data_IF_374762166170
#
_entry.id   IF_374762166170
#
_cell.length_a   1.000
_cell.length_b   1.000
_cell.length_c   1.000
_cell.angle_alpha   90.00
_cell.angle_beta   90.00
_cell.angle_gamma   90.00
#
_symmetry.space_group_name_H-M   'P 1'
#
loop_
_entity.id
_entity.type
_entity.pdbx_description
1 polymer ?
#
# COMPACT_ATOMS: atom_id res chain seq x y z
N UNK A 1 -27.76 -1.84 5.61
CA UNK A 1 -28.91 -2.44 6.88
C UNK A 1 -28.62 -3.89 6.53
N UNK A 2 -29.09 -3.90 7.58
CA UNK A 2 -28.84 -5.60 8.30
C UNK A 2 -29.70 -6.65 7.56
N UNK A 3 -31.33 -5.37 7.45
CA UNK A 3 -32.49 -6.53 6.87
C UNK A 3 -32.49 -6.66 5.65
N UNK A 4 -31.39 -6.39 5.08
CA UNK A 4 -31.08 -6.21 3.11
C UNK A 4 -30.24 -7.71 3.23
N UNK A 5 -29.53 -8.00 3.83
CA UNK A 5 -28.80 -9.51 3.89
C UNK A 5 -29.59 -10.64 4.10
N UNK A 6 -29.67 -11.44 2.75
CA UNK A 6 -30.54 -12.36 2.37
C UNK A 6 -29.68 -13.97 3.41
N UNK A 7 -30.56 -14.53 3.69
CA UNK A 7 -29.88 -15.83 4.48
C UNK A 7 -29.02 -15.80 5.60
N UNK A 8 -28.85 -14.74 6.54
CA UNK A 8 -27.71 -13.75 6.71
C UNK A 8 -26.68 -14.46 6.96
N UNK A 9 -26.33 -14.27 5.39
CA UNK A 9 -24.98 -14.79 5.14
C UNK A 9 -24.20 -14.38 4.24
N UNK A 10 -23.41 -13.58 4.57
CA UNK A 10 -22.29 -12.57 3.92
C UNK A 10 -21.02 -13.62 3.08
N UNK A 11 -21.02 -12.96 1.54
CA UNK A 11 -20.22 -13.77 0.67
C UNK A 11 -19.47 -13.24 -0.07
N UNK A 12 -17.50 -13.43 0.07
CA UNK A 12 -17.10 -12.65 -0.66
C UNK A 12 -16.40 -13.28 -1.56
N UNK A 13 -16.94 -12.47 -2.70
CA UNK A 13 -16.35 -13.76 -4.12
C UNK A 13 -16.37 -13.03 -5.18
N UNK A 14 -15.50 -13.18 -6.42
CA UNK A 14 -15.64 -12.72 -8.10
C UNK A 14 -16.87 -12.65 -9.01
N UNK A 15 -17.60 -12.29 -9.14
CA UNK A 15 -19.11 -12.19 -10.30
C UNK A 15 -18.68 -12.93 -11.75
N UNK A 16 -19.61 -13.20 -12.12
CA UNK A 16 -19.50 -13.35 -13.70
C UNK A 16 -18.91 -12.09 -14.37
N UNK A 17 -18.37 -12.17 -15.24
CA UNK A 17 -17.82 -10.65 -15.98
C UNK A 17 -19.70 -9.63 -17.00
N UNK A 18 -19.25 -8.80 -17.04
CA UNK A 18 -20.22 -7.79 -17.21
C UNK A 18 -22.04 -7.70 -16.65
N UNK A 19 -21.54 -8.41 -15.19
CA UNK A 19 -22.16 -8.54 -14.20
C UNK A 19 -22.75 -6.92 -13.84
N UNK A 20 -24.18 -6.85 -14.03
CA UNK A 20 -24.57 -5.08 -13.69
C UNK A 20 -24.58 -4.77 -12.07
N UNK A 21 -24.17 -3.91 -11.83
CA UNK A 21 -24.03 -3.88 -10.25
C UNK A 21 -24.46 -2.05 -9.90
N UNK A 22 -25.46 -1.63 -9.46
CA UNK A 22 -26.03 0.13 -9.52
C UNK A 22 -25.05 0.66 -7.92
N UNK A 23 -23.79 1.30 -7.83
CA UNK A 23 -23.34 1.88 -6.61
C UNK A 23 -23.97 2.79 -5.66
N UNK A 24 -23.42 3.04 -5.03
CA UNK A 24 -24.06 4.61 -4.18
C UNK A 24 -24.08 5.76 -4.48
N UNK A 25 -24.14 6.44 -5.65
CA UNK A 25 -23.94 7.16 -6.87
C UNK A 25 -24.66 7.11 -7.67
N UNK A 26 -25.47 6.23 -7.65
CA UNK A 26 -26.92 6.17 -8.75
C UNK A 26 -26.16 5.88 -9.96
N UNK A 27 -25.20 5.60 -9.99
CA UNK A 27 -24.31 4.81 -11.12
C UNK A 27 -24.57 3.23 -11.70
N UNK A 28 -25.46 2.67 -13.08
CA UNK A 28 -25.08 1.50 -13.25
C UNK A 28 -23.45 1.02 -13.94
N UNK A 29 -22.77 0.38 -13.33
CA UNK A 29 -21.82 -0.28 -13.73
C UNK A 29 -21.77 -1.52 -13.97
N UNK A 30 -20.74 -2.07 -15.17
CA UNK A 30 -20.38 -3.76 -15.41
C UNK A 30 -19.25 -3.40 -14.47
N UNK A 31 -19.27 -4.72 -13.89
CA UNK A 31 -18.30 -5.45 -13.13
C UNK A 31 -17.37 -6.75 -14.20
N UNK A 32 -16.00 -6.62 -13.40
CA UNK A 32 -15.23 -7.28 -14.43
C UNK A 32 -15.28 -8.60 -13.44
N UNK A 33 -14.65 -9.51 -13.73
CA UNK A 33 -14.33 -10.77 -13.10
C UNK A 33 -13.42 -10.89 -12.21
N UNK A 34 -12.76 -9.93 -12.55
CA UNK A 34 -11.34 -9.82 -11.05
C UNK A 34 -11.82 -8.71 -10.25
N UNK A 35 -13.01 -8.36 -9.83
CA UNK A 35 -13.41 -7.71 -8.90
C UNK A 35 -13.50 -8.33 -7.87
N UNK A 36 -13.67 -7.91 -6.67
CA UNK A 36 -14.21 -8.74 -5.43
C UNK A 36 -15.41 -7.92 -5.31
N UNK A 37 -16.49 -8.79 -4.92
CA UNK A 37 -17.21 -8.44 -4.19
C UNK A 37 -18.13 -9.14 -2.94
N UNK A 38 -18.55 -8.07 -2.15
CA UNK A 38 -19.08 -8.50 -0.96
C UNK A 38 -20.75 -8.81 -1.21
N UNK A 39 -21.44 -10.07 -0.92
CA UNK A 39 -22.40 -10.47 -1.69
C UNK A 39 -23.32 -10.96 -0.89
N UNK A 40 -24.20 -11.08 -0.42
CA UNK A 40 -25.42 -11.56 0.15
C UNK A 40 -25.77 -13.28 -0.05
N UNK A 41 -26.50 -14.01 1.15
CA UNK A 41 -26.59 -15.34 0.89
C UNK A 41 -27.13 -15.91 -0.45
N UNK A 42 -27.62 -15.05 -0.74
CA UNK A 42 -28.36 -15.44 -2.50
C UNK A 42 -27.44 -14.48 -3.49
N UNK A 43 -25.83 -14.98 -3.27
CA UNK A 43 -25.67 -14.23 -4.45
C UNK A 43 -25.80 -12.95 -4.97
N UNK A 44 -26.13 -11.86 -4.30
CA UNK A 44 -26.87 -10.31 -4.59
C UNK A 44 -25.45 -9.32 -3.92
N UNK A 45 -24.91 -8.79 -5.36
CA UNK A 45 -24.09 -8.20 -5.10
C UNK A 45 -24.20 -6.58 -4.02
N UNK A 46 -23.81 -6.31 -2.91
CA UNK A 46 -24.00 -5.72 -2.20
C UNK A 46 -23.02 -4.44 -2.27
N UNK A 47 -21.27 -4.70 -2.43
CA UNK A 47 -20.80 -3.51 -2.25
C UNK A 47 -18.95 -4.36 -3.13
N UNK A 48 -18.66 -3.30 -3.96
CA UNK A 48 -17.83 -3.39 -4.56
C UNK A 48 -16.34 -3.46 -3.07
N UNK A 49 -15.92 -4.46 -3.07
CA UNK A 49 -15.17 -4.61 -1.72
C UNK A 49 -13.47 -3.41 -1.60
N UNK A 50 -14.23 -3.05 -0.54
CA UNK A 50 -13.01 -1.82 -0.53
C UNK A 50 -12.77 -0.65 -1.21
N UNK A 51 -14.06 -0.49 -2.33
CA UNK A 51 -13.84 0.72 -3.10
C UNK A 51 -15.43 1.03 -3.05
N UNK A 52 -16.59 0.50 -3.24
CA UNK A 52 -18.00 1.89 -3.12
C UNK A 52 -18.61 0.68 -2.79
N UNK A 53 -19.69 0.88 -1.90
CA UNK A 53 -21.13 0.30 -1.52
C UNK A 53 -21.93 0.83 -2.66
N UNK A 54 -23.30 -0.56 -2.74
CA UNK A 54 -23.71 -0.36 -3.77
C UNK A 54 -25.09 0.09 -2.95
N UNK A 55 -26.54 0.69 -4.21
CA UNK A 55 -27.04 1.85 -3.47
C UNK A 55 -28.06 0.79 -2.73
N UNK A 56 -28.41 -0.53 -2.81
CA UNK A 56 -29.76 -1.34 -2.47
C UNK A 56 -28.94 -1.83 -1.22
N UNK A 57 -27.71 -2.11 -0.81
CA UNK A 57 -27.27 -2.12 0.91
C UNK A 57 -27.05 -1.51 1.83
N UNK A 58 -27.46 -0.10 0.99
CA UNK A 58 -26.72 1.28 1.95
C UNK A 58 -28.07 1.44 3.00
N UNK A 59 -27.87 2.38 3.86
CA UNK A 59 -28.33 2.41 5.19
C UNK A 59 -29.15 3.76 4.69
N UNK A 60 -30.29 3.83 5.46
CA UNK A 60 -31.50 4.92 5.26
C UNK A 60 -32.02 4.81 6.80
N UNK A 61 -32.84 6.25 6.70
CA UNK A 61 -33.92 7.08 7.95
C UNK A 61 -33.93 5.82 8.60
N UNK A 62 -34.74 4.82 7.64
CA UNK A 62 -35.74 4.10 8.44
C UNK A 62 -34.73 2.34 8.96
N UNK A 63 -33.55 2.47 9.01
CA UNK A 63 -32.72 1.47 9.30
C UNK A 63 -32.24 1.68 10.87
N UNK A 64 -32.77 0.41 11.18
CA UNK A 64 -32.62 0.04 12.39
C UNK A 64 -31.44 -0.92 13.22
N UNK A 65 -31.30 -1.61 11.93
CA UNK A 65 -30.28 -2.34 11.65
C UNK A 65 -29.25 -2.88 11.08
N UNK A 66 -27.86 -2.37 11.77
CA UNK A 66 -26.31 -2.58 10.81
C UNK A 66 -25.91 -3.54 11.16
N UNK A 67 -25.18 -3.89 10.00
CA UNK A 67 -23.61 -5.03 9.85
C UNK A 67 -22.68 -4.29 9.51
N UNK A 68 -21.76 -4.31 10.53
CA UNK A 68 -20.64 -3.93 10.23
C UNK A 68 -19.48 -4.97 9.98
N UNK A 69 -18.71 -4.04 8.47
CA UNK A 69 -17.99 -4.84 8.21
C UNK A 69 -16.35 -4.36 8.39
N UNK A 70 -15.27 -4.98 9.24
CA UNK A 70 -13.88 -4.67 8.57
C UNK A 70 -13.22 -5.53 7.69
N UNK A 71 -12.30 -5.02 7.48
CA UNK A 71 -11.63 -6.50 6.37
C UNK A 71 -10.01 -5.47 6.45
N UNK A 72 -9.16 -6.68 5.42
CA UNK A 72 -8.02 -6.04 4.72
C UNK A 72 -8.33 -7.12 3.13
N UNK A 73 -8.12 -6.15 2.45
CA UNK A 73 -8.32 -6.43 0.91
C UNK A 73 -7.18 -6.14 0.39
N UNK A 74 -7.02 -7.66 -0.45
CA UNK A 74 -5.37 -7.21 -1.53
C UNK A 74 -5.42 -5.62 -2.19
N UNK A 75 -3.95 -5.15 -1.48
CA UNK A 75 -4.43 -3.43 -1.87
C UNK A 75 -4.07 -3.14 -3.88
N UNK A 76 -3.42 -4.29 -4.81
CA UNK A 76 -3.57 -4.57 -6.07
C UNK A 76 -4.88 -4.57 -6.44
N UNK A 77 -5.63 -5.46 -6.16
CA UNK A 77 -7.13 -6.05 -6.37
C UNK A 77 -8.11 -4.70 -6.10
N UNK A 78 -7.66 -4.16 -5.01
CA UNK A 78 -8.46 -2.90 -5.33
C UNK A 78 -8.17 -1.78 -5.62
N UNK A 79 -6.82 -1.15 -6.50
CA UNK A 79 -6.03 -0.40 -6.72
C UNK A 79 -6.95 -0.91 -8.83
N UNK A 80 -6.86 -1.85 -9.48
CA UNK A 80 -7.36 -2.33 -10.31
C UNK A 80 -8.31 -1.91 -10.55
N UNK A 81 -9.36 -2.77 -9.97
CA UNK A 81 -10.73 -2.05 -9.73
C UNK A 81 -11.16 -0.98 -9.60
N UNK A 82 -10.72 0.06 -8.34
CA UNK A 82 -11.02 1.49 -8.61
C UNK A 82 -10.62 2.23 -9.57
N UNK A 83 -9.50 1.54 -10.37
CA UNK A 83 -9.04 2.23 -11.85
C UNK A 83 -10.00 1.92 -12.86
N UNK A 84 -10.42 0.66 -12.78
CA UNK A 84 -11.71 0.56 -14.20
C UNK A 84 -12.95 1.02 -14.07
N UNK A 85 -13.45 1.39 -12.82
CA UNK A 85 -14.47 1.93 -12.41
C UNK A 85 -14.41 3.48 -12.23
N UNK A 86 -12.76 3.90 -12.61
CA UNK A 86 -12.85 5.51 -12.25
C UNK A 86 -13.73 5.83 -10.53
N UNK A 87 -13.56 5.28 -9.93
CA UNK A 87 -13.63 5.28 -8.75
C UNK A 87 -12.71 6.05 -7.78
N UNK A 88 -12.42 7.16 -7.32
CA UNK A 88 -11.64 7.09 -6.22
C UNK A 88 -12.69 8.00 -4.98
N UNK A 89 -12.52 6.94 -3.87
CA UNK A 89 -13.19 7.22 -2.89
C UNK A 89 -12.48 6.87 -1.68
N UNK A 90 -12.85 7.49 -0.30
CA UNK A 90 -11.47 7.22 0.90
C UNK A 90 -11.30 6.04 1.26
N UNK A 91 -12.30 4.93 1.18
CA UNK A 91 -12.23 3.59 1.01
C UNK A 91 -10.92 3.06 0.09
N UNK A 92 -11.25 2.73 -1.10
CA UNK A 92 -10.21 2.87 -2.32
C UNK A 92 -8.83 3.13 -2.16
N UNK A 93 -8.72 4.98 -1.97
CA UNK A 93 -7.20 5.65 -1.41
C UNK A 93 -6.77 4.53 -0.36
N UNK A 94 -7.29 4.18 1.01
CA UNK A 94 -6.77 4.00 1.57
C UNK A 94 -6.31 2.25 1.46
N UNK A 95 -7.22 1.28 1.17
CA UNK A 95 -7.08 0.11 0.94
C UNK A 95 -6.23 -0.09 -0.15
N UNK A 96 -6.01 0.25 -1.35
CA UNK A 96 -4.87 0.86 -2.16
C UNK A 96 -3.66 1.06 -1.61
N UNK A 97 -3.48 1.32 -0.53
CA UNK A 97 -1.98 1.60 -0.41
C UNK A 97 -1.85 0.59 1.08
N UNK A 98 -2.71 -0.47 0.99
CA UNK A 98 -2.68 -1.05 2.09
C UNK A 98 -2.79 -0.45 3.64
N UNK A 99 -3.75 -1.20 4.32
CA UNK A 99 -4.24 -0.70 5.24
C UNK A 99 -3.44 -2.13 6.81
N UNK A 100 -3.28 -1.75 7.86
CA UNK A 100 -2.78 -2.28 8.90
C UNK A 100 -3.79 -3.63 8.86
N UNK A 101 -3.27 -4.97 8.76
CA UNK A 101 -4.06 -6.18 9.31
C UNK A 101 -4.81 -6.47 10.72
N UNK A 102 -3.63 -6.31 11.54
CA UNK A 102 -3.77 -6.08 12.77
C UNK A 102 -4.80 -5.24 13.75
N UNK A 103 -5.18 -4.05 12.91
CA UNK A 103 -6.09 -3.24 12.73
C UNK A 103 -7.62 -3.46 12.98
N UNK A 104 -7.64 -4.78 12.16
CA UNK A 104 -8.91 -5.06 11.53
C UNK A 104 -10.26 -4.91 13.06
N UNK A 105 -9.91 -6.26 13.50
CA UNK A 105 -10.96 -6.38 14.74
C UNK A 105 -10.67 -4.88 15.69
N UNK A 106 -9.65 -4.22 15.94
CA UNK A 106 -9.33 -3.02 16.81
C UNK A 106 -10.71 -1.62 16.42
N UNK A 107 -10.27 -1.84 15.35
CA UNK A 107 -10.98 -0.92 14.35
C UNK A 107 -12.95 -1.00 13.61
N UNK A 108 -13.25 -2.41 14.28
CA UNK A 108 -14.61 -3.06 14.28
C UNK A 108 -14.95 -2.23 15.58
N UNK A 109 -14.47 -2.90 16.99
CA UNK A 109 -14.61 -2.56 17.75
C UNK A 109 -15.04 -1.49 18.60
N UNK A 110 -14.13 -0.45 17.86
CA UNK A 110 -13.86 1.22 18.02
C UNK A 110 -15.56 1.76 16.69
N UNK A 111 -15.52 0.75 15.70
CA UNK A 111 -16.76 1.20 15.05
C UNK A 111 -18.01 0.97 15.89
N UNK A 112 -18.63 -0.07 16.63
CA UNK A 112 -19.24 -0.51 17.28
C UNK A 112 -19.40 0.37 18.56
N UNK A 113 -18.48 0.06 19.44
CA UNK A 113 -18.83 1.80 20.43
C UNK A 113 -19.22 2.80 19.90
N UNK A 114 -18.66 3.05 19.02
CA UNK A 114 -19.13 4.28 18.67
C UNK A 114 -20.79 4.53 17.69
N UNK A 115 -21.27 3.67 17.87
CA UNK A 115 -22.02 3.80 17.28
C UNK A 115 -23.53 3.30 18.55
N UNK A 116 -22.67 2.45 19.03
CA UNK A 116 -23.62 2.42 20.97
C UNK A 116 -23.59 3.62 20.93
N UNK A 117 -22.81 4.30 21.17
CA UNK A 117 -22.51 5.52 22.04
C UNK A 117 -23.75 6.94 20.96
N UNK A 118 -23.39 6.52 20.09
CA UNK A 118 -24.16 7.91 19.17
C UNK A 118 -25.20 7.74 18.92
N UNK A 119 -25.65 6.56 18.47
CA UNK A 119 -27.09 6.05 18.18
C UNK A 119 -27.92 5.58 19.30
N UNK A 120 -26.71 5.20 20.54
CA UNK A 120 -27.85 4.76 21.68
C UNK A 120 -28.45 2.59 20.74
N UNK A 121 -27.85 2.85 20.20
CA UNK A 121 -27.96 1.21 19.92
C UNK A 121 -27.39 0.31 20.86
N UNK A 122 -27.22 -1.08 20.76
CA UNK A 122 -26.84 -2.05 21.40
C UNK A 122 -25.61 -2.84 20.07
N UNK A 123 -24.83 -3.70 20.76
CA UNK A 123 -24.13 -5.12 20.17
C UNK A 123 -25.28 -6.49 20.08
N UNK A 124 -25.81 -6.85 19.22
CA UNK A 124 -26.80 -7.71 18.95
C UNK A 124 -26.03 -9.04 18.79
N UNK A 125 -24.97 -9.07 18.12
CA UNK A 125 -24.03 -10.50 17.89
C UNK A 125 -22.23 -10.31 18.20
N UNK A 126 -22.18 -11.44 18.46
CA UNK A 126 -20.51 -11.59 18.38
C UNK A 126 -19.98 -11.31 16.92
N UNK A 127 -18.45 -11.24 17.65
CA UNK A 127 -17.89 -10.70 16.50
C UNK A 127 -17.41 -12.00 15.52
N UNK A 128 -17.58 -12.33 14.40
CA UNK A 128 -17.19 -13.31 13.06
C UNK A 128 -15.72 -13.04 12.55
N UNK A 129 -14.61 -13.08 12.77
CA UNK A 129 -13.33 -13.23 12.25
C UNK A 129 -12.68 -14.74 11.19
N UNK A 130 -12.67 -13.94 10.20
CA UNK A 130 -11.84 -15.35 9.42
C UNK A 130 -10.52 -14.58 8.72
N UNK A 131 -9.38 -15.01 9.02
CA UNK A 131 -8.28 -14.83 8.79
C UNK A 131 -7.19 -15.81 8.58
N UNK A 132 -7.62 -16.43 7.63
CA UNK A 132 -6.83 -17.71 6.99
C UNK A 132 -5.37 -17.76 6.53
N UNK A 133 -5.09 -16.42 6.09
CA UNK A 133 -3.41 -16.35 6.34
C UNK A 133 -3.00 -15.62 6.74
N UNK A 134 -2.77 -15.64 7.92
CA UNK A 134 -2.29 -14.37 8.61
C UNK A 134 -1.12 -13.85 7.94
N UNK A 135 -1.31 -12.55 8.15
CA UNK A 135 -0.30 -11.49 7.95
C UNK A 135 1.03 -10.87 8.70
N UNK A 136 2.52 -11.55 8.97
CA UNK A 136 3.21 -11.83 9.81
C UNK A 136 4.13 -10.59 9.68
N UNK A 137 4.99 -10.32 10.56
CA UNK A 137 5.47 -9.04 10.37
C UNK A 137 7.17 -9.57 9.54
N UNK A 138 7.62 -8.80 9.07
CA UNK A 138 8.88 -9.08 8.23
C UNK A 138 10.04 -9.22 8.69
N UNK A 139 10.90 -10.17 9.31
CA UNK A 139 12.02 -10.47 9.58
C UNK A 139 13.56 -9.87 8.77
N UNK A 140 13.88 -8.94 9.50
CA UNK A 140 15.15 -8.24 9.25
C UNK A 140 16.32 -8.16 9.78
N UNK A 141 17.42 -8.44 8.82
CA UNK A 141 19.30 -8.20 10.02
C UNK A 141 19.51 -7.00 9.46
N UNK A 142 19.87 -6.44 10.56
CA UNK A 142 20.50 -4.75 10.18
C UNK A 142 21.75 -4.99 10.59
N UNK A 143 22.61 -5.22 9.85
CA UNK A 143 24.22 -5.36 10.14
C UNK A 143 24.66 -3.65 10.39
N UNK A 144 25.38 -3.27 11.12
CA UNK A 144 26.02 -1.78 11.47
C UNK A 144 26.87 -1.28 10.25
N UNK A 145 27.84 -2.25 10.27
CA UNK A 145 28.59 -1.70 9.07
C UNK A 145 28.06 -1.31 8.00
N UNK A 146 26.93 -1.95 7.48
CA UNK A 146 25.76 -1.55 6.05
C UNK A 146 25.40 -0.30 6.28
N UNK A 147 24.85 0.31 7.75
CA UNK A 147 24.57 1.25 7.79
C UNK A 147 25.45 2.33 7.71
N UNK A 148 26.64 2.07 8.53
CA UNK A 148 27.84 3.02 7.70
C UNK A 148 27.85 3.45 6.72
N UNK A 149 28.17 2.24 5.95
CA UNK A 149 28.77 2.32 4.52
C UNK A 149 27.99 2.87 3.57
N UNK A 150 26.62 2.81 3.90
CA UNK A 150 25.12 3.39 3.28
C UNK A 150 25.09 4.92 3.77
N UNK A 151 24.91 5.19 4.11
CA UNK A 151 24.86 6.33 5.22
C UNK A 151 25.99 7.78 4.86
N UNK A 152 27.02 6.58 4.68
CA UNK A 152 28.83 7.28 4.87
C UNK A 152 29.38 7.64 5.92
N UNK A 153 28.41 7.52 7.65
CA UNK A 153 28.83 8.17 8.45
C UNK A 153 28.49 7.27 9.74
N UNK A 154 28.87 7.37 10.64
CA UNK A 154 28.91 6.12 11.79
C UNK A 154 27.81 7.14 12.85
N UNK A 155 26.88 6.36 12.84
CA UNK A 155 25.45 6.65 13.30
C UNK A 155 25.44 5.72 14.98
N UNK A 156 25.61 6.43 16.18
CA UNK A 156 25.68 5.73 17.64
C UNK A 156 24.44 4.53 17.37
N UNK A 157 24.93 3.04 18.16
CA UNK A 157 24.04 1.84 18.23
C UNK A 157 22.65 2.29 19.06
N UNK A 158 22.74 3.61 20.29
CA UNK A 158 21.86 4.04 20.95
C UNK A 158 20.80 4.67 20.28
N UNK A 159 21.63 5.67 19.30
CA UNK A 159 20.49 6.25 18.67
C UNK A 159 19.37 5.66 17.96
N UNK A 160 20.20 4.58 16.73
CA UNK A 160 19.34 3.65 15.94
C UNK A 160 18.38 2.84 16.61
N UNK A 161 18.72 2.40 17.89
CA UNK A 161 17.38 1.53 18.49
C UNK A 161 16.72 2.32 19.00
N UNK A 162 16.77 3.78 19.54
CA UNK A 162 15.83 4.94 20.04
C UNK A 162 15.09 4.82 18.35
N UNK A 163 15.46 5.21 17.31
CA UNK A 163 14.90 5.70 16.09
C UNK A 163 13.60 3.86 15.84
N UNK A 164 14.53 2.89 15.95
CA UNK A 164 13.76 1.90 15.11
C UNK A 164 12.45 1.97 16.46
N UNK A 165 12.75 1.85 17.49
CA UNK A 165 11.76 1.69 18.73
C UNK A 165 10.30 2.85 18.25
N UNK A 166 11.03 4.22 17.88
CA UNK A 166 10.14 5.12 17.75
C UNK A 166 9.30 4.89 16.80
N UNK A 167 9.76 3.91 15.47
CA UNK A 167 9.16 3.40 14.36
C UNK A 167 8.00 2.31 14.90
N UNK A 168 8.22 1.45 15.88
CA UNK A 168 7.48 0.70 16.06
C UNK A 168 8.52 -0.93 15.41
N UNK A 169 9.75 -0.70 15.12
CA UNK A 169 10.20 -1.59 14.92
C UNK A 169 10.56 -3.06 16.32
N UNK A 170 10.28 -3.69 16.30
CA UNK A 170 10.91 -4.52 17.35
C UNK A 170 12.59 -5.12 17.17
N UNK A 171 13.28 -4.69 17.98
CA UNK A 171 14.52 -5.60 18.17
C UNK A 171 14.41 -7.11 18.79
N UNK A 172 14.12 -7.72 18.10
CA UNK A 172 14.14 -9.76 18.78
C UNK A 172 15.11 -9.76 19.12
N UNK A 173 16.56 -9.77 18.30
CA UNK A 173 18.00 -9.93 18.92
C UNK A 173 18.49 -8.74 19.03
N UNK A 174 20.03 -8.56 19.43
CA UNK A 174 20.84 -8.07 19.55
C UNK A 174 21.79 -8.86 19.76
N UNK A 175 23.36 -8.25 18.53
CA UNK A 175 24.39 -8.49 18.86
C UNK A 175 25.31 -7.26 18.49
N UNK A 176 26.52 -7.85 18.46
CA UNK A 176 27.71 -6.68 18.75
C UNK A 176 27.87 -6.59 17.00
N UNK A 177 27.20 -6.54 15.96
CA UNK A 177 27.68 -6.31 14.81
C UNK A 177 26.44 -5.88 14.34
N UNK A 178 25.12 -6.92 14.31
CA UNK A 178 23.78 -6.39 13.40
C UNK A 178 22.64 -6.80 14.81
N UNK A 179 21.57 -6.20 14.28
CA UNK A 179 20.33 -6.27 15.10
C UNK A 179 19.20 -7.38 13.95
N UNK A 180 18.19 -8.39 14.89
CA UNK A 180 17.20 -8.86 14.64
C UNK A 180 16.33 -7.84 14.66
N UNK A 181 15.63 -7.77 13.84
CA UNK A 181 13.96 -6.76 13.55
C UNK A 181 12.73 -7.80 13.04
N UNK A 182 11.76 -7.01 14.03
CA UNK A 182 10.51 -7.51 13.62
C UNK A 182 9.33 -6.05 13.08
N UNK A 183 9.21 -6.26 11.78
CA UNK A 183 9.03 -4.71 10.78
C UNK A 183 7.26 -5.31 11.13
N UNK A 184 6.41 -4.53 11.86
CA UNK A 184 5.20 -4.46 11.23
C UNK A 184 4.15 -4.32 10.03
N UNK A 185 3.62 -5.31 9.67
CA UNK A 185 2.86 -5.25 8.26
C UNK A 185 2.32 -4.04 7.36
N UNK A 186 2.09 -2.86 8.50
CA UNK A 186 1.74 -1.94 8.15
C UNK A 186 2.67 -0.67 7.52
N UNK A 187 3.81 -1.60 7.98
CA UNK A 187 5.30 -0.33 7.22
C UNK A 187 5.67 -1.46 6.16
N UNK A 188 4.37 -1.21 4.84
CA UNK A 188 4.71 -1.65 3.89
C UNK A 188 5.53 -1.69 2.79
N UNK A 189 6.66 -0.86 2.36
CA UNK A 189 8.03 -0.35 1.98
C UNK A 189 8.93 -0.93 2.60
N UNK A 190 8.91 -1.31 3.99
CA UNK A 190 9.96 -1.48 4.95
C UNK A 190 10.19 -3.04 4.79
N UNK A 191 11.01 -3.58 3.95
CA UNK A 191 10.97 -5.32 3.64
C UNK A 191 12.50 -5.92 3.50
N UNK A 192 13.18 -4.84 3.32
CA UNK A 192 14.95 -4.95 3.33
C UNK A 192 15.49 -4.16 4.31
N UNK A 193 16.66 -4.41 4.03
CA UNK A 193 17.91 -3.70 5.38
C UNK A 193 17.70 -2.09 4.79
N UNK A 194 18.21 -1.98 3.55
CA UNK A 194 18.04 -0.72 2.74
C UNK A 194 16.79 -0.18 2.93
N UNK A 195 15.82 -0.10 2.95
CA UNK A 195 14.75 0.32 3.41
C UNK A 195 14.64 0.49 4.75
N UNK A 196 15.14 -0.12 5.91
CA UNK A 196 15.56 -0.05 7.12
C UNK A 196 16.32 1.09 7.58
N UNK A 197 17.47 0.92 6.75
CA UNK A 197 18.27 2.38 6.65
C UNK A 197 17.74 3.56 6.47
N UNK A 198 17.18 3.34 5.34
CA UNK A 198 16.49 4.47 4.82
C UNK A 198 15.56 5.03 5.64
N UNK A 199 14.59 4.21 6.85
CA UNK A 199 14.23 4.96 7.80
C UNK A 199 14.88 5.63 8.77
N UNK A 200 15.91 4.90 9.33
CA UNK A 200 16.83 5.40 10.41
C UNK A 200 17.13 6.67 9.71
N UNK A 201 17.85 6.78 8.64
CA UNK A 201 18.49 7.91 8.41
C UNK A 201 17.31 9.34 7.64
N UNK A 202 16.00 9.14 7.61
CA UNK A 202 14.82 10.10 7.65
C UNK A 202 14.71 10.55 8.91
N UNK A 203 14.64 9.62 9.94
CA UNK A 203 14.27 10.32 11.31
C UNK A 203 15.70 10.98 11.96
N UNK A 204 16.80 10.42 11.54
CA UNK A 204 18.59 10.85 12.17
C UNK A 204 18.67 11.92 11.30
N UNK A 205 17.67 12.41 9.56
CA UNK A 205 17.65 13.74 9.20
C UNK A 205 18.52 13.51 8.35
N UNK A 206 18.69 13.99 7.01
CA UNK A 206 19.55 14.07 6.13
C UNK A 206 20.56 14.91 6.15
N UNK A 207 19.85 15.93 6.87
CA UNK A 207 21.30 17.83 6.96
C UNK A 207 22.45 17.19 8.12
N UNK A 208 21.91 16.20 8.65
CA UNK A 208 22.88 16.10 9.75
C UNK A 208 23.79 15.26 9.21
N UNK A 209 24.24 14.85 8.12
CA UNK A 209 25.12 13.78 7.51
C UNK A 209 26.26 15.05 6.96
N UNK A 210 27.81 14.42 7.20
CA UNK A 210 28.74 15.42 6.90
C UNK A 210 29.26 15.06 5.69
N UNK A 211 28.78 16.26 4.69
CA UNK A 211 29.38 15.85 3.10
C UNK A 211 31.13 15.95 3.57
N UNK A 212 31.65 14.92 2.46
CA UNK A 212 32.82 15.28 2.41
C UNK A 212 33.46 16.32 1.47
N UNK A 213 34.72 17.38 1.62
CA UNK A 213 35.22 18.15 0.91
C UNK A 213 35.62 17.23 -0.18
N UNK A 214 35.89 15.61 -0.35
CA UNK A 214 36.81 14.86 -1.53
C UNK A 214 35.93 13.88 -1.96
N UNK A 215 35.92 14.28 -3.27
CA UNK A 215 35.01 12.67 -3.36
C UNK A 215 36.60 11.40 -4.28
N UNK A 216 36.11 10.43 -3.14
CA UNK A 216 37.34 9.32 -3.48
C UNK A 216 36.87 8.37 -4.67
N UNK A 217 37.02 8.16 -5.93
CA UNK A 217 36.83 7.24 -6.84
C UNK A 217 37.97 6.70 -7.24
N UNK A 218 37.68 5.36 -7.70
CA UNK A 218 38.51 4.41 -8.36
C UNK A 218 38.16 4.54 -10.25
N UNK A 219 39.65 5.53 -10.85
CA UNK A 219 38.91 5.43 -12.18
C UNK A 219 39.47 4.15 -12.87
N UNK A 220 38.31 3.62 -13.62
CA UNK A 220 38.41 2.12 -14.37
C UNK A 220 38.51 3.34 -16.00
N UNK A 221 39.97 3.12 -16.44
CA UNK A 221 40.03 3.40 -17.81
C UNK A 221 39.07 1.98 -18.77
N UNK A 222 38.58 1.85 -19.18
CA UNK A 222 38.08 1.10 -20.00
C UNK A 222 37.96 1.06 -21.53
N UNK A 223 38.74 0.60 -22.41
CA UNK A 223 38.85 0.94 -23.83
C UNK A 223 37.40 0.37 -24.34
N UNK A 224 36.85 0.89 -24.06
CA UNK A 224 35.05 1.37 -24.50
C UNK A 224 34.90 2.03 -25.83
N UNK A 225 34.46 2.33 -26.51
CA UNK A 225 34.01 3.39 -27.59
C UNK A 225 33.66 3.95 -26.64
N UNK A 226 33.56 5.62 -26.19
CA UNK A 226 33.28 6.81 -25.63
C UNK A 226 31.38 6.98 -26.41
N UNK A 227 30.69 6.59 -26.18
CA UNK A 227 28.85 6.72 -26.90
C UNK A 227 28.55 7.94 -26.96
N UNK A 228 29.18 9.04 -26.05
CA UNK A 228 28.74 10.28 -26.51
C UNK A 228 29.75 10.91 -27.21
N UNK A 229 30.66 10.83 -27.07
CA UNK A 229 31.96 11.09 -28.47
C UNK A 229 31.44 10.52 -29.72
N UNK A 230 30.87 9.28 -30.41
CA UNK A 230 30.44 8.78 -31.65
C UNK A 230 28.93 9.23 -31.59
N UNK A 231 28.36 9.45 -30.74
CA UNK A 231 26.99 10.16 -30.72
C UNK A 231 27.28 11.89 -31.24
N UNK A 232 27.89 12.62 -30.71
CA UNK A 232 28.29 13.59 -31.02
C UNK A 232 28.88 14.00 -32.70
N UNK A 233 29.73 12.92 -33.21
CA UNK A 233 30.14 12.93 -34.38
C UNK A 233 29.29 12.64 -35.30
N UNK A 234 27.99 11.72 -35.20
CA UNK A 234 27.03 11.70 -36.01
C UNK A 234 26.52 13.16 -35.93
N UNK A 235 25.98 13.79 -34.67
CA UNK A 235 25.11 14.39 -34.39
C UNK A 235 25.97 15.55 -35.44
N UNK A 236 26.74 16.00 -35.70
CA UNK A 236 27.61 17.03 -35.81
C UNK A 236 27.91 16.92 -37.99
N UNK A 237 27.77 15.44 -38.37
CA UNK A 237 27.75 14.68 -39.59
C UNK A 237 26.35 15.41 -39.59
N UNK A 238 25.31 15.11 -39.18
CA UNK A 238 23.83 15.76 -39.70
C UNK A 238 23.45 16.49 -39.96
N UNK A 239 24.00 17.43 -38.71
CA UNK A 239 23.88 18.98 -38.86
C UNK A 239 24.19 19.01 -39.32
N UNK A 240 25.14 19.61 -40.25
CA UNK A 240 26.46 19.93 -41.48
C UNK A 240 25.56 19.47 -42.98
N UNK A 241 25.48 18.75 -43.06
CA UNK A 241 24.06 17.96 -44.10
C UNK A 241 22.85 18.56 -43.96
N UNK A 242 22.21 19.26 -43.15
CA UNK A 242 21.00 20.05 -43.18
C UNK A 242 20.26 19.45 -42.22
N UNK A 243 20.26 18.77 -41.79
CA UNK A 243 18.92 17.92 -40.82
C UNK A 243 19.02 18.17 -39.44
N UNK A 244 18.10 18.32 -38.68
CA UNK A 244 17.67 18.78 -37.49
C UNK A 244 17.68 18.26 -36.56
N UNK A 245 17.87 18.33 -35.61
CA UNK A 245 17.81 16.98 -34.09
C UNK A 245 16.71 17.66 -33.59
N UNK A 246 15.37 16.68 -33.51
CA UNK A 246 14.12 16.92 -32.28
C UNK A 246 14.44 16.19 -31.56
N UNK A 247 13.57 16.46 -30.46
CA UNK A 247 13.05 15.53 -29.50
C UNK A 247 11.81 15.68 -29.65
N UNK A 248 11.40 14.30 -29.49
CA UNK A 248 10.08 14.17 -29.37
C UNK A 248 9.73 13.58 -28.21
N UNK A 249 8.11 13.16 -27.52
CA UNK A 249 7.75 12.79 -26.69
C UNK A 249 7.79 11.16 -26.87
N UNK A 250 8.38 9.80 -26.37
CA UNK A 250 8.71 8.67 -25.90
C UNK A 250 6.84 7.79 -26.35
N UNK A 251 6.09 8.77 -25.42
CA UNK A 251 4.90 8.26 -25.41
C UNK A 251 4.19 8.55 -26.74
N UNK A 252 3.46 7.48 -27.32
CA UNK A 252 2.82 7.81 -28.79
C UNK A 252 1.86 6.75 -28.00
N UNK A 253 0.21 7.00 -29.02
CA UNK A 253 -0.67 6.47 -28.94
C UNK A 253 -0.43 5.35 -29.86
N UNK A 254 -0.88 3.78 -29.60
CA UNK A 254 -0.68 2.78 -30.19
C UNK A 254 -1.73 2.47 -31.33
#
# INVERSE_FOLDING_TARGET
DAKKIEKDTIIVQQLKDKTKFTTLDDVERELSAEDLMICDGKNQPMCIAGVFGGKISGVEKSTTEVFLESAYFNPVSVRKTAKRHALSTDASFRFERSVDPNLVIYSLKRAALLIENICEGSISSYISDFYPNEIRDTNIELRFNKVDKLIGEKIDTKTITSILKSLDIKITKEYKDKLHLSVPPYRVDVTREEDVIEEILRIYGYNNIHIPNQLKSSIIYSDKLDEDYLQNIISDLLSNNGFNECINNSLSKS
#
